data_IF_331661887573
#
_entry.id   IF_331661887573
#
_cell.length_a   1.000
_cell.length_b   1.000
_cell.length_c   1.000
_cell.angle_alpha   90.00
_cell.angle_beta   90.00
_cell.angle_gamma   90.00
#
_symmetry.space_group_name_H-M   'P 1'
#
loop_
_entity.id
_entity.type
_entity.pdbx_description
1 polymer ?
#
# COMPACT_ATOMS: atom_id res chain seq x y z
N UNK A 1 5.68 -29.72 11.16
CA UNK A 1 6.97 -29.90 9.79
C UNK A 1 6.53 -30.43 8.77
N UNK A 2 5.48 -29.70 8.06
CA UNK A 2 4.70 -30.14 7.00
C UNK A 2 5.41 -28.66 5.53
N UNK A 3 5.52 -27.04 6.45
CA UNK A 3 6.42 -26.27 6.11
C UNK A 3 7.27 -26.58 4.56
N UNK A 4 8.10 -27.27 5.57
CA UNK A 4 9.73 -27.49 4.70
C UNK A 4 9.85 -28.27 3.86
N UNK A 5 8.54 -28.90 3.41
CA UNK A 5 8.54 -29.99 2.59
C UNK A 5 7.94 -29.34 0.98
N UNK A 6 7.13 -28.37 0.99
CA UNK A 6 6.61 -27.72 -0.09
C UNK A 6 6.81 -26.23 -0.47
N UNK A 7 8.43 -26.23 0.50
CA UNK A 7 9.14 -24.52 0.23
C UNK A 7 10.29 -24.82 0.37
N UNK A 8 11.27 -24.78 -0.03
CA UNK A 8 13.05 -24.72 -0.06
C UNK A 8 13.16 -23.53 1.75
N UNK A 9 13.39 -23.91 2.46
CA UNK A 9 14.07 -22.96 3.97
C UNK A 9 12.78 -21.76 3.96
N UNK A 10 11.39 -22.46 4.10
CA UNK A 10 10.70 -20.82 4.46
C UNK A 10 11.03 -20.14 5.38
N UNK A 11 11.54 -20.66 6.66
CA UNK A 11 11.85 -19.75 8.02
C UNK A 11 13.12 -19.31 7.69
N UNK A 12 13.99 -19.28 6.69
CA UNK A 12 15.43 -18.66 6.62
C UNK A 12 14.60 -17.51 5.75
N UNK A 13 13.79 -17.69 4.70
CA UNK A 13 13.13 -16.39 3.75
C UNK A 13 11.95 -15.54 4.20
N UNK A 14 11.20 -16.18 5.35
CA UNK A 14 9.80 -15.17 5.73
C UNK A 14 9.77 -15.02 7.20
N UNK A 15 11.24 -15.76 8.35
CA UNK A 15 10.89 -15.75 9.40
C UNK A 15 12.32 -15.13 9.97
N UNK A 16 13.39 -14.80 9.25
CA UNK A 16 14.47 -14.75 9.48
C UNK A 16 14.58 -12.67 8.75
N UNK A 17 14.75 -11.66 10.27
CA UNK A 17 14.97 -10.66 9.88
C UNK A 17 16.48 -10.19 8.88
N UNK A 18 16.95 -11.09 8.62
CA UNK A 18 18.28 -10.24 7.81
C UNK A 18 17.43 -11.05 6.52
N UNK A 19 16.50 -11.95 6.30
CA UNK A 19 16.45 -12.13 4.46
C UNK A 19 15.14 -11.11 4.50
N UNK A 20 14.13 -10.18 5.30
CA UNK A 20 13.41 -9.58 4.73
C UNK A 20 14.18 -7.91 4.58
N UNK A 21 15.24 -7.77 5.35
CA UNK A 21 16.17 -6.43 5.17
C UNK A 21 17.36 -6.75 3.93
N UNK A 22 17.65 -8.11 3.51
CA UNK A 22 18.41 -8.43 1.68
C UNK A 22 17.57 -8.26 1.14
N UNK A 23 16.12 -8.47 1.42
CA UNK A 23 14.94 -8.71 -0.06
C UNK A 23 14.74 -7.23 -0.10
N UNK A 24 14.89 -6.39 0.92
CA UNK A 24 14.42 -5.01 0.70
C UNK A 24 15.92 -4.33 -0.20
N UNK A 25 16.79 -4.60 0.15
CA UNK A 25 18.21 -4.25 -0.29
C UNK A 25 18.14 -4.81 -1.70
N UNK A 26 18.11 -6.09 -1.85
CA UNK A 26 18.14 -6.50 -3.51
C UNK A 26 16.99 -5.50 -4.44
N UNK A 27 15.71 -5.48 -3.75
CA UNK A 27 14.49 -4.24 -4.46
C UNK A 27 15.95 -3.15 -4.73
N UNK A 28 16.48 -2.60 -4.47
CA UNK A 28 17.37 -1.36 -4.85
C UNK A 28 18.95 -1.43 -5.48
N UNK A 29 18.92 -2.34 -5.29
CA UNK A 29 20.27 -2.80 -5.79
C UNK A 29 19.91 -3.03 -7.54
N UNK A 30 20.88 -2.06 -8.15
CA UNK A 30 21.07 -1.74 -9.85
C UNK A 30 21.90 -2.63 -10.46
N UNK A 31 22.27 -3.80 -9.63
CA UNK A 31 23.92 -4.91 -10.20
C UNK A 31 22.79 -6.23 -9.81
N UNK A 32 22.26 -6.44 -10.71
CA UNK A 32 21.32 -7.96 -10.33
C UNK A 32 21.98 -8.79 -11.30
N UNK A 33 22.01 -10.04 -11.44
CA UNK A 33 22.39 -10.83 -12.45
C UNK A 33 21.30 -11.17 -13.17
N UNK A 34 21.67 -11.11 -14.58
CA UNK A 34 20.42 -11.23 -16.12
C UNK A 34 20.91 -12.82 -16.67
N UNK A 35 19.58 -13.17 -16.92
CA UNK A 35 20.07 -14.19 -18.29
C UNK A 35 19.90 -13.50 -19.16
N UNK A 36 20.84 -13.69 -20.08
CA UNK A 36 21.49 -12.89 -21.70
C UNK A 36 19.92 -12.99 -22.19
N UNK A 37 19.60 -11.88 -22.95
CA UNK A 37 18.58 -11.89 -23.24
C UNK A 37 18.50 -12.72 -24.70
N UNK A 38 19.00 -12.82 -25.28
CA UNK A 38 19.73 -13.54 -26.72
C UNK A 38 20.86 -14.10 -26.48
N UNK A 39 20.62 -15.48 -27.35
CA UNK A 39 19.65 -15.99 -27.62
C UNK A 39 19.05 -16.86 -26.77
N UNK A 40 18.07 -16.56 -26.40
CA UNK A 40 17.35 -17.46 -25.37
C UNK A 40 16.23 -17.90 -25.85
N UNK A 41 16.26 -19.70 -25.80
CA UNK A 41 15.84 -20.84 -26.29
C UNK A 41 14.57 -21.26 -25.46
N UNK A 42 13.90 -20.77 -24.35
CA UNK A 42 12.79 -21.17 -24.06
C UNK A 42 13.42 -22.25 -23.27
N UNK A 43 14.34 -23.08 -23.25
CA UNK A 43 14.44 -24.42 -22.68
C UNK A 43 14.24 -24.85 -21.21
N UNK A 44 13.53 -23.50 -20.30
CA UNK A 44 13.00 -23.52 -19.05
C UNK A 44 14.19 -24.60 -17.95
N UNK A 45 15.49 -24.68 -18.77
CA UNK A 45 16.40 -25.36 -17.55
C UNK A 45 16.93 -24.37 -16.47
N UNK A 46 16.48 -23.23 -16.69
CA UNK A 46 16.93 -22.00 -15.49
C UNK A 46 16.25 -22.23 -14.54
N UNK A 47 14.99 -22.38 -14.88
CA UNK A 47 13.96 -22.68 -13.86
C UNK A 47 14.21 -23.93 -12.85
N UNK A 48 14.54 -25.03 -13.05
CA UNK A 48 14.55 -26.17 -12.51
C UNK A 48 16.00 -26.03 -11.69
N UNK A 49 16.94 -25.41 -12.30
CA UNK A 49 18.42 -25.36 -11.53
C UNK A 49 18.53 -24.60 -10.15
N UNK A 50 17.09 -23.67 -9.99
CA UNK A 50 17.21 -22.69 -9.36
C UNK A 50 16.16 -23.06 -8.00
N UNK A 51 17.33 -22.85 -7.16
CA UNK A 51 17.14 -24.10 -5.58
C UNK A 51 16.01 -22.94 -4.94
N UNK A 52 15.82 -21.80 -5.36
CA UNK A 52 15.17 -20.61 -5.19
C UNK A 52 14.04 -20.60 -5.72
N UNK A 53 13.36 -21.22 -7.07
CA UNK A 53 12.15 -20.90 -7.78
C UNK A 53 12.31 -19.28 -8.30
N UNK A 54 13.43 -18.68 -8.20
CA UNK A 54 13.17 -17.20 -8.56
C UNK A 54 13.49 -16.86 -9.62
N UNK A 55 13.14 -17.29 -10.70
CA UNK A 55 12.98 -17.07 -12.13
C UNK A 55 11.54 -17.21 -12.15
N UNK A 56 11.30 -15.73 -12.77
CA UNK A 56 9.98 -15.34 -13.14
C UNK A 56 9.92 -15.97 -14.93
N UNK A 57 8.71 -16.81 -15.49
CA UNK A 57 8.42 -16.95 -16.57
C UNK A 57 8.40 -16.08 -17.83
N UNK A 58 8.34 -16.29 -18.99
CA UNK A 58 7.77 -15.03 -20.19
C UNK A 58 6.54 -15.46 -19.63
N UNK A 59 5.88 -14.16 -20.06
CA UNK A 59 4.35 -13.69 -20.26
C UNK A 59 3.62 -14.21 -21.72
N UNK A 60 2.56 -14.98 -20.79
CA UNK A 60 2.52 -16.20 -22.16
C UNK A 60 1.56 -15.16 -23.13
N UNK A 61 1.92 -15.42 -24.26
CA UNK A 61 1.17 -14.27 -25.60
C UNK A 61 -0.33 -14.10 -25.98
N UNK A 62 -0.89 -14.89 -25.06
CA UNK A 62 -2.41 -15.12 -24.97
C UNK A 62 -2.90 -13.85 -23.82
N UNK A 63 -1.75 -13.55 -22.71
CA UNK A 63 -1.95 -12.60 -21.62
C UNK A 63 -1.52 -10.82 -22.33
N UNK A 64 -0.88 -11.12 -23.59
CA UNK A 64 -0.58 -10.01 -23.73
C UNK A 64 -1.49 -9.23 -24.37
N UNK A 65 -2.14 -8.38 -23.56
CA UNK A 65 -2.66 -6.88 -23.96
C UNK A 65 -2.17 -6.32 -24.94
N UNK A 66 -2.77 -5.47 -26.09
CA UNK A 66 -2.40 -5.02 -27.32
C UNK A 66 -1.76 -3.73 -26.54
N UNK A 67 -0.79 -2.64 -26.82
CA UNK A 67 -0.42 -1.57 -25.69
C UNK A 67 -1.11 -0.50 -26.22
N UNK A 68 -2.16 -0.27 -27.10
CA UNK A 68 -2.96 0.86 -26.95
C UNK A 68 -3.76 0.91 -25.93
N UNK A 69 -4.34 -0.21 -25.86
CA UNK A 69 -5.39 -0.40 -24.63
C UNK A 69 -4.84 -0.38 -23.12
N UNK A 70 -3.68 -1.07 -22.74
CA UNK A 70 -2.74 -0.60 -21.85
C UNK A 70 -2.93 0.93 -21.57
N UNK A 71 -1.84 1.66 -22.72
CA UNK A 71 -1.66 3.14 -22.25
C UNK A 71 -3.40 4.00 -22.62
N UNK A 72 -4.50 3.60 -23.12
CA UNK A 72 -5.63 4.22 -22.92
C UNK A 72 -6.36 4.04 -21.53
N UNK A 73 -6.05 2.55 -20.69
CA UNK A 73 -6.30 2.46 -19.19
C UNK A 73 -5.70 3.43 -18.47
N UNK A 74 -4.10 3.30 -18.75
CA UNK A 74 -3.47 4.32 -17.64
C UNK A 74 -3.98 5.50 -17.85
N UNK A 75 -4.05 6.14 -19.05
CA UNK A 75 -4.54 7.76 -19.65
C UNK A 75 -5.94 7.86 -18.76
N UNK A 76 -7.03 7.03 -18.56
CA UNK A 76 -8.48 7.19 -17.86
C UNK A 76 -8.04 7.14 -16.50
N UNK A 77 -7.08 6.36 -15.82
CA UNK A 77 -6.67 6.60 -14.60
C UNK A 77 -6.55 7.83 -14.05
N UNK A 78 -5.10 8.05 -15.30
CA UNK A 78 -4.29 9.32 -14.85
C UNK A 78 -5.63 10.78 -14.72
N UNK A 79 -6.01 10.83 -15.65
CA UNK A 79 -7.27 11.73 -15.82
C UNK A 79 -8.38 11.74 -14.54
N UNK A 80 -9.04 10.37 -14.56
CA UNK A 80 -9.61 9.95 -13.25
C UNK A 80 -9.42 10.23 -11.89
N UNK A 81 -7.64 10.48 -12.12
CA UNK A 81 -7.19 10.89 -10.63
C UNK A 81 -7.28 11.93 -9.75
N UNK A 82 -7.59 13.41 -10.29
CA UNK A 82 -7.82 14.20 -9.71
C UNK A 82 -9.45 14.12 -9.10
N UNK A 83 -10.40 13.79 -9.87
CA UNK A 83 -11.47 13.24 -9.45
C UNK A 83 -11.77 12.35 -8.23
N UNK A 84 -11.04 11.50 -8.21
CA UNK A 84 -10.72 10.41 -7.11
C UNK A 84 -10.15 11.11 -5.46
N UNK A 85 -9.42 12.03 -6.17
CA UNK A 85 -8.78 12.63 -4.87
C UNK A 85 -9.60 13.78 -4.29
N UNK A 86 -10.26 14.13 -5.16
CA UNK A 86 -11.04 15.42 -4.71
C UNK A 86 -12.48 14.81 -4.25
N UNK A 87 -12.78 13.71 -4.38
CA UNK A 87 -14.18 12.91 -4.06
C UNK A 87 -13.68 12.30 -2.83
N UNK A 88 -12.45 11.62 -2.75
CA UNK A 88 -11.82 11.89 -1.03
C UNK A 88 -11.58 12.74 -0.18
N UNK A 89 -11.29 13.69 -0.34
CA UNK A 89 -11.19 15.11 0.16
C UNK A 89 -12.36 15.31 1.01
N UNK A 90 -13.39 15.76 -0.08
CA UNK A 90 -14.92 16.10 0.05
C UNK A 90 -15.58 14.88 0.71
N UNK A 91 -15.48 13.61 0.55
CA UNK A 91 -16.15 12.54 1.70
C UNK A 91 -15.50 12.84 3.04
N UNK A 92 -13.98 12.83 3.00
CA UNK A 92 -13.16 12.90 4.65
C UNK A 92 -13.68 14.31 5.04
N UNK A 93 -13.90 15.49 4.08
CA UNK A 93 -14.72 16.64 4.39
C UNK A 93 -16.32 16.51 5.72
N UNK A 94 -16.63 15.57 4.85
CA UNK A 94 -17.96 15.60 4.97
C UNK A 94 -18.00 14.87 6.48
N UNK A 95 -17.49 14.02 6.61
CA UNK A 95 -17.08 12.81 7.53
C UNK A 95 -16.76 13.67 9.33
N UNK A 96 -16.67 15.19 8.93
CA UNK A 96 -15.86 15.67 10.03
C UNK A 96 -17.03 15.58 11.32
N UNK A 97 -18.27 15.58 11.11
CA UNK A 97 -19.41 15.68 12.31
C UNK A 97 -19.67 14.82 12.81
N UNK A 98 -19.78 13.41 12.36
CA UNK A 98 -19.80 12.57 13.16
C UNK A 98 -18.41 11.72 13.53
N UNK A 99 -17.42 12.15 13.46
CA UNK A 99 -16.23 11.68 13.61
C UNK A 99 -15.78 12.70 14.85
N UNK A 100 -16.42 14.08 14.95
CA UNK A 100 -15.96 15.15 15.79
C UNK A 100 -17.00 15.03 17.11
N UNK A 101 -18.16 13.93 17.18
CA UNK A 101 -18.55 13.63 18.15
C UNK A 101 -17.96 12.70 19.03
N UNK A 102 -17.34 11.55 18.71
CA UNK A 102 -16.21 11.03 19.46
C UNK A 102 -15.35 11.41 20.31
N UNK A 103 -15.08 12.68 20.09
CA UNK A 103 -14.13 13.48 21.13
C UNK A 103 -14.86 14.09 22.39
N UNK A 104 -14.39 13.70 23.65
CA UNK A 104 -14.86 13.72 24.99
C UNK A 104 -15.39 15.10 25.41
N UNK A 105 -14.44 16.11 24.70
CA UNK A 105 -14.89 17.43 25.15
C UNK A 105 -15.93 17.90 23.95
N UNK A 106 -16.43 17.53 22.48
CA UNK A 106 -17.64 17.63 22.21
C UNK A 106 -18.84 17.63 22.80
N UNK A 107 -19.04 16.12 23.16
CA UNK A 107 -19.95 14.86 23.56
C UNK A 107 -20.36 15.92 24.73
N UNK A 108 -19.34 16.09 25.56
CA UNK A 108 -19.43 17.01 27.14
C UNK A 108 -20.64 18.56 26.57
N UNK A 109 -19.92 18.97 25.50
CA UNK A 109 -20.39 19.71 25.42
C UNK A 109 -22.31 20.03 24.36
N UNK A 110 -22.22 18.69 23.42
CA UNK A 110 -23.64 18.26 23.29
C UNK A 110 -24.44 18.25 24.54
N UNK A 111 -23.97 17.10 25.65
CA UNK A 111 -24.68 16.93 26.51
C UNK A 111 -25.02 18.21 27.65
N UNK A 112 -24.47 19.01 27.72
CA UNK A 112 -24.34 19.95 28.37
C UNK A 112 -25.66 21.37 27.98
N UNK A 113 -25.39 21.64 26.55
CA UNK A 113 -26.59 22.20 25.63
C UNK A 113 -28.08 21.43 25.59
N UNK A 114 -27.91 20.32 25.99
CA UNK A 114 -29.37 19.25 26.05
C UNK A 114 -29.66 19.28 27.53
N UNK A 115 -28.76 19.25 28.64
CA UNK A 115 -29.29 19.62 29.79
C UNK A 115 -30.01 21.07 29.77
N UNK A 116 -29.38 22.24 29.77
CA UNK A 116 -29.53 23.13 29.96
C UNK A 116 -31.15 23.74 29.05
N UNK A 117 -31.24 22.73 27.78
CA UNK A 117 -32.42 22.88 26.94
C UNK A 117 -33.44 21.95 27.55
N UNK A 118 -33.20 21.51 28.58
CA UNK A 118 -34.23 21.12 29.07
C UNK A 118 -34.67 19.02 28.74
N UNK A 119 -34.14 19.46 27.46
CA UNK A 119 -34.00 17.96 26.55
C UNK A 119 -33.81 16.68 27.43
N UNK A 120 -32.70 16.60 28.14
CA UNK A 120 -32.38 15.58 28.86
C UNK A 120 -32.35 15.61 30.26
N UNK A 121 -32.83 14.90 31.36
CA UNK A 121 -33.66 14.84 32.91
C UNK A 121 -31.98 14.06 33.47
N UNK A 122 -31.34 14.64 34.37
CA UNK A 122 -30.59 14.44 35.26
C UNK A 122 -29.03 14.45 35.14
N UNK A 123 -28.36 15.27 36.10
CA UNK A 123 -26.83 15.51 35.83
C UNK A 123 -26.17 14.04 35.81
N UNK A 124 -24.86 14.35 35.35
CA UNK A 124 -24.26 12.90 35.37
C UNK A 124 -22.71 13.36 35.56
N UNK A 125 -21.97 12.87 36.70
CA UNK A 125 -20.96 13.02 37.09
C UNK A 125 -19.98 14.21 36.79
N UNK A 126 -19.76 14.14 34.99
CA UNK A 126 -19.17 14.81 33.84
C UNK A 126 -19.38 16.15 33.79
N UNK A 127 -21.06 16.33 33.62
CA UNK A 127 -21.59 17.52 34.01
C UNK A 127 -21.41 18.39 35.17
N UNK A 128 -21.61 17.49 36.29
CA UNK A 128 -21.51 18.13 37.98
C UNK A 128 -19.68 19.06 37.87
N UNK A 129 -18.93 18.09 37.63
CA UNK A 129 -17.47 18.05 37.80
C UNK A 129 -16.98 19.57 37.39
N UNK A 130 -17.64 19.79 35.84
CA UNK A 130 -17.63 21.34 34.80
C UNK A 130 -18.14 22.05 35.85
N UNK A 131 -19.33 21.99 35.82
CA UNK A 131 -19.97 23.13 36.39
C UNK A 131 -19.39 23.59 38.35
N UNK A 132 -18.23 22.95 38.58
CA UNK A 132 -18.09 22.90 40.01
C UNK A 132 -16.34 23.59 39.44
N UNK A 133 -15.93 23.73 38.30
CA UNK A 133 -15.11 23.78 37.55
C UNK A 133 -15.10 25.69 37.81
N UNK A 134 -13.98 26.53 37.68
CA UNK A 134 -13.94 27.48 37.10
C UNK A 134 -14.34 28.34 35.76
N UNK A 135 -14.14 27.24 34.77
CA UNK A 135 -14.78 27.26 33.68
C UNK A 135 -16.27 27.66 33.43
N UNK A 136 -16.33 28.64 32.08
CA UNK A 136 -17.85 28.94 31.97
C UNK A 136 -17.95 27.93 30.56
N UNK A 137 -19.34 27.83 30.74
CA UNK A 137 -19.89 26.83 29.45
C UNK A 137 -19.63 27.62 27.85
N UNK A 138 -19.62 29.46 28.11
CA UNK A 138 -19.04 29.83 26.76
C UNK A 138 -17.45 29.26 26.40
N UNK A 139 -16.85 29.65 26.92
CA UNK A 139 -15.61 28.85 26.60
C UNK A 139 -15.22 27.28 26.53
N UNK A 140 -16.12 26.41 27.33
CA UNK A 140 -16.42 24.91 26.36
C UNK A 140 -16.69 24.98 24.96
N UNK A 141 -17.58 26.04 24.52
CA UNK A 141 -18.03 25.97 23.43
C UNK A 141 -17.48 26.11 22.34
N UNK A 142 -16.78 27.57 22.72
CA UNK A 142 -15.41 28.23 22.23
C UNK A 142 -14.50 26.68 21.44
N UNK A 143 -14.12 26.05 22.53
CA UNK A 143 -13.49 24.99 22.76
C UNK A 143 -13.55 23.92 21.33
N UNK A 144 -14.71 23.39 21.99
CA UNK A 144 -15.64 22.38 20.73
C UNK A 144 -15.85 22.72 19.07
N UNK A 145 -15.72 24.22 19.01
CA UNK A 145 -16.07 24.43 17.96
C UNK A 145 -14.28 24.67 17.34
N UNK A 146 -13.59 25.01 18.09
CA UNK A 146 -12.34 24.84 17.80
C UNK A 146 -11.48 23.64 17.38
N UNK A 147 -11.94 22.60 18.47
CA UNK A 147 -11.49 21.21 18.14
C UNK A 147 -12.50 20.65 16.91
N UNK A 148 -13.67 20.83 16.54
CA UNK A 148 -14.98 20.38 15.35
C UNK A 148 -13.86 20.95 14.19
N UNK A 149 -13.42 22.31 14.02
CA UNK A 149 -12.82 23.02 12.59
C UNK A 149 -11.47 22.24 12.44
N UNK A 150 -10.90 22.20 13.24
CA UNK A 150 -9.88 21.39 13.62
C UNK A 150 -9.93 19.04 12.64
N UNK A 151 -10.64 18.84 12.66
CA UNK A 151 -11.74 17.51 12.45
C UNK A 151 -11.72 17.94 10.69
N UNK A 152 -12.40 19.28 10.39
CA UNK A 152 -12.47 19.34 9.37
C UNK A 152 -11.42 19.01 8.48
N UNK A 153 -10.62 20.17 9.13
CA UNK A 153 -8.93 19.95 7.47
C UNK A 153 -8.15 18.24 8.36
N UNK A 154 -8.33 18.10 9.33
CA UNK A 154 -7.57 17.03 9.52
C UNK A 154 -8.43 15.69 8.75
N UNK A 155 -9.44 15.52 8.65
CA UNK A 155 -10.60 14.83 7.77
C UNK A 155 -10.76 14.34 6.26
N UNK A 156 -10.40 15.65 5.87
CA UNK A 156 -10.06 16.62 4.20
C UNK A 156 -8.77 15.99 4.08
N UNK A 157 -8.07 15.80 4.24
CA UNK A 157 -6.00 15.68 4.28
C UNK A 157 -6.15 13.70 4.34
N UNK A 158 -6.72 13.50 5.55
CA UNK A 158 -7.05 12.08 5.39
C UNK A 158 -7.65 11.29 4.32
N UNK A 159 -8.95 11.77 3.96
CA UNK A 159 -9.24 11.41 2.79
C UNK A 159 -8.53 11.57 1.60
N UNK A 160 -8.21 12.98 1.32
CA UNK A 160 -7.09 12.78 0.47
C UNK A 160 -5.72 11.74 0.28
N UNK A 161 -5.39 10.99 1.41
CA UNK A 161 -4.31 10.61 1.40
C UNK A 161 -4.42 8.57 0.88
N UNK A 162 -5.72 8.77 1.79
CA UNK A 162 -6.23 7.14 1.26
C UNK A 162 -6.65 7.08 -0.07
N UNK A 163 -7.40 8.67 -0.89
CA UNK A 163 -7.55 8.22 -1.99
C UNK A 163 -6.53 8.10 -3.11
N UNK A 164 -5.62 8.79 -2.30
CA UNK A 164 -4.10 9.22 -3.60
C UNK A 164 -3.51 7.37 -3.30
N UNK A 165 -3.40 6.88 -2.13
CA UNK A 165 -2.72 5.29 -2.17
C UNK A 165 -3.63 4.54 -2.94
N UNK A 166 -5.29 4.59 -3.32
CA UNK A 166 -5.81 3.97 -4.07
C UNK A 166 -5.44 4.23 -5.38
N UNK A 167 -5.31 5.50 -5.89
CA UNK A 167 -5.17 5.85 -7.62
C UNK A 167 -3.46 5.47 -7.76
N UNK A 168 -2.88 5.58 -6.74
CA UNK A 168 -1.37 5.09 -6.84
C UNK A 168 -0.96 3.44 -7.16
N UNK A 169 -2.16 2.82 -6.50
CA UNK A 169 -2.33 1.33 -7.01
C UNK A 169 -2.98 1.44 -7.48
N UNK A 170 -4.12 1.72 -7.85
CA UNK A 170 -4.94 1.96 -9.49
C UNK A 170 -3.88 1.62 -10.90
N UNK A 171 -2.98 2.98 -10.77
CA UNK A 171 -1.83 3.01 -11.80
C UNK A 171 -0.59 2.08 -11.90
N UNK A 172 -0.28 1.13 -10.60
CA UNK A 172 0.70 0.19 -10.36
C UNK A 172 -0.14 -1.44 -11.51
N UNK A 173 -1.55 -1.44 -11.10
CA UNK A 173 -2.13 -1.98 -11.64
C UNK A 173 -2.21 -2.09 -13.24
N UNK A 174 -2.49 -0.68 -13.50
CA UNK A 174 -2.52 -0.67 -15.18
C UNK A 174 -1.52 -1.31 -15.90
N UNK A 175 -0.02 -0.86 -15.29
CA UNK A 175 1.14 -1.07 -15.75
C UNK A 175 1.67 -2.38 -15.84
N UNK A 176 1.06 -3.54 -17.07
CA UNK A 176 1.41 -5.05 -17.17
C UNK A 176 3.04 -4.87 -17.83
N UNK A 177 4.11 -4.77 -16.82
CA UNK A 177 5.40 -5.40 -17.48
C UNK A 177 5.42 -6.84 -18.61
N UNK A 178 5.36 -6.16 -20.05
CA UNK A 178 6.04 -7.64 -20.71
C UNK A 178 7.10 -8.42 -20.49
N UNK A 179 7.71 -9.33 -20.41
CA UNK A 179 8.51 -10.54 -20.36
C UNK A 179 8.86 -11.05 -21.47
N UNK A 180 9.52 -10.90 -22.78
CA UNK A 180 10.10 -12.10 -23.90
C UNK A 180 10.96 -12.91 -22.87
N UNK A 181 11.65 -13.29 -22.31
CA UNK A 181 12.38 -13.78 -21.73
C UNK A 181 12.26 -14.71 -20.45
N UNK A 182 12.57 -15.20 -20.18
CA UNK A 182 13.26 -15.76 -18.55
C UNK A 182 13.97 -14.86 -17.75
N UNK A 183 13.27 -14.25 -16.84
CA UNK A 183 14.28 -13.10 -16.23
C UNK A 183 14.30 -13.53 -14.59
N UNK A 184 15.10 -13.28 -13.76
CA UNK A 184 15.71 -13.78 -12.52
C UNK A 184 14.60 -12.51 -11.66
N UNK A 185 14.05 -12.83 -10.84
CA UNK A 185 13.01 -12.36 -9.79
C UNK A 185 13.93 -11.34 -8.86
N UNK A 186 13.55 -9.85 -9.19
CA UNK A 186 14.54 -8.90 -8.32
C UNK A 186 14.19 -9.18 -6.60
N UNK A 187 12.87 -9.72 -6.42
CA UNK A 187 12.99 -9.64 -4.55
C UNK A 187 13.98 -11.21 -4.40
N UNK A 188 13.56 -12.24 -4.55
CA UNK A 188 14.02 -13.36 -4.46
C UNK A 188 15.17 -14.05 -4.81
N UNK A 189 15.69 -13.75 -5.90
CA UNK A 189 16.80 -13.92 -6.49
C UNK A 189 18.47 -13.26 -5.58
N UNK A 190 19.21 -14.05 -5.18
CA UNK A 190 20.16 -13.61 -4.37
C UNK A 190 21.51 -13.40 -5.96
N UNK A 191 20.78 -13.56 -6.72
CA UNK A 191 22.16 -13.70 -7.54
C UNK A 191 23.33 -14.50 -7.89
N UNK A 192 23.12 -15.80 -7.52
CA UNK A 192 24.25 -16.97 -6.64
C UNK A 192 24.83 -17.37 -8.50
N UNK A 193 24.35 -17.13 -9.74
CA UNK A 193 24.69 -17.35 -10.76
C UNK A 193 24.72 -18.92 -11.44
N UNK A 194 23.91 -20.14 -10.30
CA UNK A 194 23.65 -20.95 -10.29
C UNK A 194 23.17 -21.64 -11.74
N UNK A 195 22.67 -20.67 -12.28
CA UNK A 195 21.34 -21.04 -13.54
C UNK A 195 22.47 -21.15 -14.87
N UNK A 196 23.55 -20.38 -14.78
CA UNK A 196 24.52 -20.08 -15.28
C UNK A 196 25.21 -21.63 -16.12
N UNK A 197 25.59 -22.47 -15.14
CA UNK A 197 26.02 -23.62 -16.28
C UNK A 197 25.02 -24.56 -17.36
N UNK A 198 23.53 -24.41 -16.59
CA UNK A 198 22.61 -24.89 -17.13
C UNK A 198 22.03 -24.47 -18.43
N UNK A 199 22.82 -23.63 -19.17
CA UNK A 199 22.63 -22.39 -19.94
C UNK A 199 22.98 -22.90 -21.40
N UNK A 200 22.23 -23.59 -21.93
CA UNK A 200 23.06 -23.98 -23.49
C UNK A 200 23.63 -22.95 -24.19
N UNK A 201 23.39 -21.72 -24.05
CA UNK A 201 24.36 -20.47 -24.65
C UNK A 201 25.16 -20.53 -24.65
N UNK A 202 25.52 -20.32 -23.01
CA UNK A 202 26.89 -20.04 -22.51
C UNK A 202 27.94 -20.62 -23.05
N UNK A 203 27.64 -22.20 -23.36
CA UNK A 203 28.87 -23.44 -23.93
C UNK A 203 29.08 -22.40 -25.41
N UNK A 204 28.31 -21.83 -25.85
CA UNK A 204 28.92 -21.38 -27.19
C UNK A 204 29.39 -19.73 -27.22
N UNK A 205 29.46 -19.26 -26.29
CA UNK A 205 29.63 -17.84 -26.09
C UNK A 205 30.53 -17.43 -24.97
N UNK A 206 32.14 -16.85 -25.70
CA UNK A 206 32.70 -15.98 -25.01
C UNK A 206 32.39 -15.16 -23.84
N UNK A 207 32.44 -15.66 -22.25
CA UNK A 207 33.03 -14.64 -21.19
C UNK A 207 33.49 -13.53 -21.52
N UNK A 208 33.14 -12.19 -20.98
CA UNK A 208 33.93 -11.11 -20.31
C UNK A 208 34.52 -11.36 -19.14
#
# INVERSE_FOLDING_TARGET
>A
MILGVFVARPYCRFLCPYGVLLGWMSYFSKFHLDIPPSPCVSCRLCEDSCPYNAIDMPTPEALVEEPGTGKRRLRTVLFLSPLIITAGAMVGYMLNEPLSRLHPVVQLSERMVAEDTGLVQGEILETETFRTSDQTTASLHAEALGIRNSFKTGGAWLGAFVALIVTLKLIGLSIVKKRDVYTPHKETCFSCGRCYPYCPVEEGGVHP
#
